data_IF_489845717579
#
_entry.id   IF_489845717579
#
_cell.length_a   1.000
_cell.length_b   1.000
_cell.length_c   1.000
_cell.angle_alpha   90.00
_cell.angle_beta   90.00
_cell.angle_gamma   90.00
#
_symmetry.space_group_name_H-M   'P 1'
#
loop_
_entity.id
_entity.type
_entity.pdbx_description
1 polymer ?
#
# COMPACT_ATOMS: atom_id res chain seq x y z
N UNK A 1 13.06 2.92 -18.14
CA UNK A 1 13.54 2.78 -17.27
C UNK A 1 12.98 2.00 -16.05
N UNK A 2 12.92 0.74 -15.83
CA UNK A 2 12.82 -0.36 -14.99
C UNK A 2 13.35 0.45 -13.27
N UNK A 3 12.49 0.52 -12.35
CA UNK A 3 12.71 0.73 -10.66
C UNK A 3 12.25 -0.32 -9.96
N UNK A 4 12.82 -0.63 -8.99
CA UNK A 4 11.90 -1.31 -7.78
C UNK A 4 12.15 -0.70 -6.25
N UNK A 5 10.95 -0.86 -5.83
CA UNK A 5 10.93 -0.57 -4.54
C UNK A 5 10.72 -1.60 -3.86
N UNK A 6 11.13 -1.79 -2.64
CA UNK A 6 10.76 -2.39 -1.22
C UNK A 6 9.74 -1.82 -0.24
N UNK A 7 8.89 -2.10 0.35
CA UNK A 7 7.72 -1.38 1.16
C UNK A 7 7.62 -2.35 2.53
N UNK A 8 8.20 -2.25 3.45
CA UNK A 8 8.09 -2.99 4.70
C UNK A 8 7.19 -2.37 5.38
N UNK A 9 6.25 -3.18 6.08
CA UNK A 9 5.22 -2.57 7.37
C UNK A 9 5.40 -3.32 8.35
N UNK A 10 5.22 -3.45 9.59
CA UNK A 10 4.81 -4.28 11.24
C UNK A 10 3.56 -3.34 11.64
N UNK A 11 2.95 -4.43 11.92
CA UNK A 11 2.04 -4.07 12.99
C UNK A 11 1.79 -5.05 13.97
N UNK A 12 1.27 -4.66 15.54
CA UNK A 12 1.54 -5.48 16.22
C UNK A 12 -0.44 -5.52 16.58
N UNK A 13 -0.62 -7.23 16.82
CA UNK A 13 -1.70 -7.44 16.95
C UNK A 13 -2.11 -7.88 18.28
N UNK A 14 -3.46 -8.26 18.39
CA UNK A 14 -4.00 -8.72 19.73
C UNK A 14 -3.25 -10.26 20.23
N UNK A 15 -3.38 -10.75 21.28
CA UNK A 15 -2.91 -11.76 21.78
C UNK A 15 -4.01 -13.09 21.13
N UNK A 16 -3.73 -14.52 21.33
CA UNK A 16 -4.11 -15.30 20.21
C UNK A 16 -5.53 -15.87 21.11
N UNK A 17 -5.12 -15.73 22.55
CA UNK A 17 -6.56 -15.69 23.56
C UNK A 17 -7.73 -14.97 23.35
N UNK A 18 -7.68 -13.57 22.52
CA UNK A 18 -8.72 -13.09 22.51
C UNK A 18 -9.35 -13.60 20.57
N UNK A 19 -10.91 -12.71 20.52
CA UNK A 19 -11.67 -13.13 19.39
C UNK A 19 -11.11 -12.81 18.36
N UNK A 20 -10.76 -14.04 17.29
CA UNK A 20 -9.78 -14.16 16.15
C UNK A 20 -10.85 -13.56 14.88
N UNK A 21 -10.46 -12.56 14.75
CA UNK A 21 -10.87 -11.39 13.51
C UNK A 21 -10.38 -12.44 12.19
N UNK A 22 -9.57 -13.07 12.45
CA UNK A 22 -8.79 -13.93 10.90
C UNK A 22 -7.98 -12.44 9.91
N UNK A 23 -7.23 -11.35 10.65
CA UNK A 23 -6.44 -10.60 10.20
C UNK A 23 -5.36 -10.99 9.13
N UNK A 24 -5.38 -10.28 7.97
CA UNK A 24 -4.63 -10.70 7.30
C UNK A 24 -4.40 -9.39 6.48
N UNK A 25 -2.90 -9.27 5.76
CA UNK A 25 -2.69 -8.53 4.50
C UNK A 25 -3.32 -8.90 3.59
N UNK A 26 -3.68 -7.86 3.23
CA UNK A 26 -4.52 -7.86 1.42
C UNK A 26 -3.16 -7.81 0.26
N UNK A 27 -3.36 -8.53 -0.90
CA UNK A 27 -2.71 -8.72 -1.73
C UNK A 27 -2.71 -7.78 -2.82
N UNK A 28 -2.65 -6.07 -2.15
CA UNK A 28 -2.57 -4.63 -3.02
C UNK A 28 -2.60 -3.74 -2.14
N UNK A 29 -1.99 -2.50 -2.92
CA UNK A 29 -1.90 -1.71 -2.17
C UNK A 29 -1.66 -0.10 -2.93
N UNK A 30 -2.05 1.29 -2.73
CA UNK A 30 -1.89 1.88 -3.06
C UNK A 30 -0.48 3.04 -2.96
N UNK A 31 0.06 3.16 -4.02
CA UNK A 31 1.09 4.29 -4.18
C UNK A 31 0.89 5.66 -5.05
N UNK A 32 1.93 6.65 -4.32
CA UNK A 32 1.82 8.17 -4.70
C UNK A 32 2.97 7.73 -6.27
N UNK A 33 2.69 7.34 -7.72
CA UNK A 33 3.61 7.59 -8.47
C UNK A 33 3.94 8.57 -9.59
N UNK A 34 4.33 8.98 -9.72
CA UNK A 34 4.72 9.58 -11.12
C UNK A 34 4.20 8.80 -12.43
N UNK A 35 3.53 9.33 -13.48
CA UNK A 35 2.80 8.57 -14.64
C UNK A 35 3.03 9.18 -15.69
N UNK A 36 3.96 8.73 -16.67
CA UNK A 36 4.37 9.20 -18.12
C UNK A 36 3.25 9.06 -19.18
N UNK A 37 2.18 8.53 -19.24
CA UNK A 37 1.34 7.77 -19.56
C UNK A 37 0.10 9.18 -19.81
N UNK A 38 -0.36 9.60 -18.59
CA UNK A 38 -1.10 10.52 -18.57
C UNK A 38 -0.04 12.14 -18.38
N UNK A 39 1.27 11.97 -18.28
CA UNK A 39 2.12 13.19 -18.47
C UNK A 39 1.69 13.94 -16.98
N UNK A 40 1.46 13.48 -15.46
CA UNK A 40 1.15 13.44 -14.15
C UNK A 40 1.73 13.25 -13.29
N UNK A 41 2.57 13.81 -12.24
CA UNK A 41 3.32 13.37 -11.21
C UNK A 41 2.62 13.47 -10.07
N UNK A 42 3.04 12.75 -9.08
CA UNK A 42 2.25 12.11 -7.61
C UNK A 42 0.77 11.49 -7.55
N UNK A 43 0.91 10.53 -8.76
CA UNK A 43 -0.78 10.02 -9.27
C UNK A 43 -0.82 8.76 -8.14
N UNK A 44 -2.01 8.63 -7.66
CA UNK A 44 -2.36 7.28 -7.06
C UNK A 44 -2.37 6.40 -7.76
N UNK A 45 -1.64 5.43 -7.69
CA UNK A 45 -1.50 4.03 -8.43
C UNK A 45 -1.70 2.62 -7.66
N UNK A 46 -2.79 1.90 -7.94
CA UNK A 46 -3.38 0.82 -6.86
C UNK A 46 -2.76 -0.30 -8.08
N UNK A 47 -1.99 -0.94 -6.82
CA UNK A 47 -1.51 -2.80 -7.37
C UNK A 47 -2.47 -3.65 -6.65
N UNK A 48 -2.13 -4.96 -7.37
CA UNK A 48 -2.69 -5.73 -6.90
C UNK A 48 -1.65 -7.29 -7.36
N UNK A 49 -1.77 -8.18 -6.38
CA UNK A 49 -0.96 -8.87 -6.88
C UNK A 49 -0.93 -10.07 -7.71
N UNK A 50 -0.11 -10.47 -8.74
CA UNK A 50 -0.79 -11.02 -9.44
C UNK A 50 -1.34 -10.39 -11.21
N UNK A 51 -1.08 -9.48 -10.97
CA UNK A 51 -1.36 -7.97 -12.29
C UNK A 51 -0.14 -8.18 -13.25
N UNK A 52 0.10 -8.35 -14.29
CA UNK A 52 1.10 -7.99 -14.50
C UNK A 52 1.28 -6.18 -14.80
N UNK A 53 0.11 -5.54 -14.34
CA UNK A 53 0.28 -4.40 -14.70
C UNK A 53 -0.48 -3.61 -13.71
N UNK A 54 -0.51 -2.04 -13.46
CA UNK A 54 -0.97 -1.56 -11.87
C UNK A 54 -2.18 -0.33 -12.57
N UNK A 55 -3.22 0.16 -11.89
CA UNK A 55 -4.23 0.99 -12.52
C UNK A 55 -3.49 2.73 -11.81
N UNK A 56 -3.63 3.42 -12.95
CA UNK A 56 -3.49 4.98 -12.47
C UNK A 56 -4.87 6.06 -12.03
N UNK A 57 -5.08 6.31 -11.28
CA UNK A 57 -6.03 7.03 -11.20
C UNK A 57 -6.69 7.86 -11.94
N UNK A 58 -5.71 8.37 -13.26
CA UNK A 58 -6.60 9.83 -14.29
C UNK A 58 -6.29 10.64 -14.00
N UNK A 59 -6.72 11.58 -14.22
CA UNK A 59 -6.61 12.97 -13.94
C UNK A 59 -8.59 13.77 -14.47
N UNK A 60 -8.69 13.13 -15.73
CA UNK A 60 -9.84 13.44 -16.88
C UNK A 60 -10.11 12.66 -16.98
N UNK A 61 -9.32 11.67 -17.68
CA UNK A 61 -9.85 10.21 -18.44
C UNK A 61 -10.31 9.06 -17.47
N UNK A 62 -10.53 7.85 -17.59
CA UNK A 62 -11.20 6.89 -16.66
C UNK A 62 -9.77 6.51 -16.14
N UNK A 63 -9.63 5.76 -14.74
CA UNK A 63 -8.58 4.67 -14.67
C UNK A 63 -7.98 4.43 -15.64
N UNK A 64 -6.49 4.13 -16.07
CA UNK A 64 -5.75 3.51 -16.87
C UNK A 64 -4.34 2.97 -16.95
N UNK A 65 -4.44 2.11 -17.88
CA UNK A 65 -3.20 0.85 -16.89
C UNK A 65 -1.63 1.88 -16.72
N UNK A 66 -1.02 1.21 -15.64
CA UNK A 66 0.65 1.80 -15.86
C UNK A 66 1.88 0.80 -15.45
N UNK A 67 2.30 0.69 -16.14
CA UNK A 67 3.65 -0.27 -16.18
C UNK A 67 4.21 0.01 -14.86
N UNK A 68 3.52 -1.07 -14.01
CA UNK A 68 4.45 -1.56 -12.81
C UNK A 68 3.12 -2.68 -12.55
N UNK A 69 4.02 -3.50 -11.23
CA UNK A 69 3.60 -4.73 -10.64
C UNK A 69 4.21 -4.72 -9.70
N UNK A 70 3.41 -5.81 -8.38
CA UNK A 70 3.81 -6.51 -7.48
C UNK A 70 4.87 -7.59 -7.99
N UNK A 71 6.11 -7.81 -7.76
CA UNK A 71 6.60 -8.43 -7.93
C UNK A 71 7.42 -9.72 -6.78
N UNK A 72 6.61 -9.13 -5.86
CA UNK A 72 7.43 -9.81 -4.35
C UNK A 72 5.90 -9.43 -3.34
N UNK A 73 5.38 -10.09 -2.25
CA UNK A 73 4.80 -10.34 -1.55
C UNK A 73 4.49 -11.38 -0.49
N UNK A 74 5.38 -11.03 0.87
CA UNK A 74 5.65 -12.04 2.02
C UNK A 74 4.93 -11.50 2.85
N UNK A 75 4.63 -12.02 3.87
CA UNK A 75 4.14 -11.91 5.16
C UNK A 75 4.70 -12.93 6.38
N UNK A 76 5.30 -12.49 7.33
CA UNK A 76 5.48 -13.02 8.35
C UNK A 76 4.50 -13.08 9.50
N UNK A 77 4.13 -13.99 9.98
CA UNK A 77 3.03 -13.98 11.51
C UNK A 77 4.14 -14.37 12.47
N UNK A 78 3.86 -13.56 13.49
CA UNK A 78 3.85 -14.02 14.51
C UNK A 78 3.26 -13.94 16.18
N UNK A 79 3.37 -14.23 17.00
CA UNK A 79 2.60 -14.71 18.15
C UNK A 79 1.37 -13.23 18.38
N UNK A 80 2.48 -12.03 18.66
CA UNK A 80 2.01 -10.77 18.74
C UNK A 80 2.41 -9.51 17.22
N UNK A 81 2.81 -10.26 16.58
CA UNK A 81 3.14 -8.99 15.39
C UNK A 81 2.70 -9.62 13.68
N UNK A 82 2.71 -9.12 12.84
CA UNK A 82 2.32 -9.43 11.82
C UNK A 82 3.24 -8.19 10.86
N UNK A 83 4.18 -8.78 10.16
CA UNK A 83 5.52 -8.04 9.04
C UNK A 83 4.43 -8.33 8.07
N UNK A 84 4.97 -7.20 7.25
CA UNK A 84 4.83 -7.60 5.69
C UNK A 84 6.23 -6.99 4.31
N UNK A 85 6.37 -8.00 3.82
CA UNK A 85 7.61 -7.40 2.59
C UNK A 85 6.74 -7.44 1.61
N UNK A 86 7.20 -6.61 0.84
CA UNK A 86 6.27 -6.16 -0.38
C UNK A 86 7.37 -5.52 -1.64
N UNK A 87 7.31 -6.22 -2.88
CA UNK A 87 8.93 -5.49 -3.65
C UNK A 87 7.71 -5.25 -5.59
N UNK A 88 7.55 -4.10 -5.80
CA UNK A 88 7.42 -3.37 -6.53
C UNK A 88 7.90 -3.12 -7.34
N UNK A 89 7.63 -3.59 -8.83
CA UNK A 89 8.37 -3.05 -9.86
C UNK A 89 7.51 -1.82 -10.82
N UNK A 90 8.07 -0.56 -11.76
CA UNK A 90 7.08 -0.17 -12.04
C UNK A 90 8.35 0.75 -13.26
N UNK A 91 7.72 0.88 -14.60
CA UNK A 91 8.62 1.73 -15.40
C UNK A 91 8.34 3.49 -15.27
N UNK A 92 9.47 4.04 -15.00
CA UNK A 92 9.70 5.40 -15.22
C UNK A 92 10.07 6.43 -16.84
N UNK A 93 10.16 7.24 -16.92
CA UNK A 93 10.56 7.67 -18.21
C UNK A 93 10.02 9.33 -18.04
N UNK A 94 10.92 10.03 -18.79
CA UNK A 94 11.05 11.84 -18.56
C UNK A 94 9.83 11.97 -18.98
N UNK A 95 9.25 12.92 -18.47
CA UNK A 95 8.30 13.50 -19.17
C UNK A 95 7.75 14.99 -18.65
N UNK A 96 7.32 15.78 -19.36
CA UNK A 96 6.62 17.43 -18.82
C UNK A 96 5.07 17.08 -17.89
N UNK A 97 5.18 17.41 -17.32
CA UNK A 97 4.18 17.55 -16.32
C UNK A 97 2.85 18.38 -17.01
N UNK A 98 1.40 18.19 -17.22
CA UNK A 98 0.60 18.93 -17.99
C UNK A 98 -0.19 20.06 -17.10
N UNK A 99 -0.70 19.49 -16.14
CA UNK A 99 -1.00 20.51 -14.86
C UNK A 99 0.04 21.30 -14.39
N UNK A 100 1.33 21.54 -13.87
CA UNK A 100 1.66 22.02 -13.09
C UNK A 100 3.60 22.59 -14.54
N UNK A 101 3.14 22.24 -15.81
CA UNK A 101 3.94 22.43 -16.79
C UNK A 101 5.68 23.08 -16.17
N UNK A 102 6.10 21.63 -15.48
CA UNK A 102 7.41 21.39 -14.92
C UNK A 102 7.96 19.90 -15.30
N UNK A 103 9.31 19.78 -15.78
CA UNK A 103 10.30 18.50 -15.77
C UNK A 103 9.43 17.85 -14.65
N UNK A 104 8.97 16.18 -15.04
CA UNK A 104 8.94 15.20 -13.97
C UNK A 104 10.34 14.69 -13.71
N UNK A 105 10.48 14.47 -12.27
CA UNK A 105 12.26 14.22 -11.74
C UNK A 105 11.81 12.45 -11.53
N UNK A 106 12.81 11.70 -11.77
CA UNK A 106 12.61 10.15 -11.12
C UNK A 106 12.67 10.15 -9.66
N UNK A 107 11.70 9.02 -9.13
CA UNK A 107 11.74 9.44 -7.48
C UNK A 107 12.87 9.07 -7.13
N UNK A 108 13.14 10.18 -6.22
CA UNK A 108 14.37 9.94 -5.35
C UNK A 108 14.18 9.95 -3.82
N UNK A 109 12.72 9.93 -3.25
CA UNK A 109 12.43 9.90 -2.34
C UNK A 109 11.28 8.65 -2.21
N UNK A 110 10.98 8.44 -0.89
CA UNK A 110 10.28 7.49 -0.39
C UNK A 110 8.60 8.40 -1.03
N UNK A 111 7.76 7.53 -1.69
CA UNK A 111 6.73 7.64 -2.22
C UNK A 111 5.60 8.06 -1.11
N UNK A 112 4.34 8.45 -1.20
CA UNK A 112 2.96 7.60 -0.49
C UNK A 112 2.82 6.51 -0.58
N UNK A 113 2.42 5.87 0.42
CA UNK A 113 2.11 3.99 0.55
C UNK A 113 0.78 4.12 1.41
N UNK A 114 -0.35 3.34 0.72
CA UNK A 114 -1.18 2.59 1.42
C UNK A 114 -1.67 1.02 1.34
N UNK A 115 -1.19 0.50 2.50
CA UNK A 115 -1.48 -1.06 2.37
C UNK A 115 -2.61 -1.07 2.92
N UNK A 116 -3.29 -2.60 2.57
CA UNK A 116 -4.51 -3.01 3.12
C UNK A 116 -4.65 -4.40 4.26
N UNK A 117 -5.19 -3.83 5.25
CA UNK A 117 -5.61 -5.02 6.13
C UNK A 117 -6.95 -5.62 5.88
N UNK A 118 -7.23 -6.49 5.55
CA UNK A 118 -8.48 -7.27 5.89
C UNK A 118 -8.40 -8.02 6.85
N UNK A 119 -10.11 -8.04 7.39
CA UNK A 119 -10.21 -8.62 8.68
C UNK A 119 -11.83 -9.98 8.19
N UNK A 120 -11.89 -10.55 9.13
CA UNK A 120 -14.11 -11.31 9.19
C UNK A 120 -14.33 -10.69 10.70
N UNK A 121 -15.73 -9.86 10.99
CA UNK A 121 -15.54 -9.86 12.82
C UNK A 121 -16.57 -11.13 12.47
N UNK A 122 -16.28 -11.72 13.84
CA UNK A 122 -16.86 -12.92 14.44
C UNK A 122 -18.25 -12.98 14.65
N UNK A 123 -18.62 -11.50 15.71
CA UNK A 123 -19.87 -11.65 15.89
C UNK A 123 -20.93 -11.01 14.61
N UNK A 124 -20.05 -10.37 13.75
CA UNK A 124 -21.01 -9.57 12.39
C UNK A 124 -20.99 -10.37 11.29
N UNK A 125 -20.21 -11.47 11.26
CA UNK A 125 -19.81 -12.07 10.19
C UNK A 125 -19.99 -11.58 8.58
N UNK A 126 -18.98 -10.49 9.13
CA UNK A 126 -19.01 -9.58 7.50
C UNK A 126 -17.21 -9.27 7.72
N UNK A 127 -16.87 -9.05 6.42
CA UNK A 127 -15.44 -8.95 5.87
C UNK A 127 -15.62 -7.19 5.39
N UNK A 128 -13.97 -6.61 6.43
CA UNK A 128 -14.19 -5.46 6.27
C UNK A 128 -12.06 -5.16 5.69
N UNK A 129 -12.32 -4.01 5.17
CA UNK A 129 -10.68 -3.68 5.55
C UNK A 129 -10.22 -2.23 6.16
N UNK A 130 -9.36 -2.25 5.75
CA UNK A 130 -8.99 -1.19 7.09
C UNK A 130 -6.92 -0.61 6.21
N UNK A 131 -7.12 0.74 6.52
CA UNK A 131 -5.19 1.01 5.93
C UNK A 131 -4.44 1.29 6.56
N UNK A 132 -3.03 0.53 6.40
CA UNK A 132 -1.57 1.02 7.19
C UNK A 132 -1.48 2.33 5.85
N UNK A 133 -1.24 3.37 6.28
CA UNK A 133 -0.29 4.73 5.01
C UNK A 133 0.95 5.25 6.18
N UNK A 134 1.92 5.90 4.99
CA UNK A 134 3.13 6.49 5.32
C UNK A 134 2.37 8.16 5.96
N UNK A 135 1.13 8.17 5.52
CA UNK A 135 1.11 9.80 6.00
C UNK A 135 0.25 9.80 7.59
N UNK A 136 0.00 9.09 8.53
CA UNK A 136 -0.75 9.06 9.64
C UNK A 136 -0.09 9.54 10.54
N UNK A 137 -0.56 9.69 11.81
CA UNK A 137 -0.06 10.13 13.33
C UNK A 137 0.36 8.78 14.19
N UNK A 138 1.55 8.27 14.57
CA UNK A 138 1.88 7.39 15.58
C UNK A 138 1.93 7.03 16.96
N UNK A 139 1.80 6.47 17.71
CA UNK A 139 1.55 4.87 17.36
C UNK A 139 -0.54 4.88 16.47
N UNK A 140 -0.94 4.33 16.05
CA UNK A 140 -2.19 4.45 14.81
C UNK A 140 -2.38 3.33 15.25
N UNK A 141 -3.83 2.88 15.91
CA UNK A 141 -4.85 1.76 16.34
C UNK A 141 -5.46 1.58 15.47
N UNK A 142 -5.91 0.50 14.88
CA UNK A 142 -7.17 -0.09 14.30
C UNK A 142 -8.25 -1.07 14.96
N UNK A 143 -9.67 -0.37 15.25
CA UNK A 143 -10.02 -1.50 15.58
C UNK A 143 -11.68 -1.77 14.86
N UNK A 144 -12.17 -3.31 14.96
CA UNK A 144 -13.12 -3.78 14.87
C UNK A 144 -14.47 -2.52 14.57
N UNK A 145 -14.59 -2.33 13.42
CA UNK A 145 -15.86 -1.23 13.37
C UNK A 145 -17.09 -1.66 13.63
N UNK A 146 -17.41 -3.02 13.81
CA UNK A 146 -18.82 -4.04 14.54
C UNK A 146 -18.58 -4.35 16.24
N UNK A 147 -17.28 -4.58 16.52
CA UNK A 147 -17.50 -5.08 17.88
C UNK A 147 -16.32 -4.11 18.38
N UNK A 148 -15.46 -3.33 18.34
CA UNK A 148 -14.75 -2.34 18.47
C UNK A 148 -13.46 -3.09 19.09
N UNK A 149 -13.67 -4.21 18.99
CA UNK A 149 -12.29 -5.06 19.11
C UNK A 149 -10.85 -4.33 18.65
N UNK A 150 -9.70 -4.54 19.13
CA UNK A 150 -8.21 -3.91 18.70
C UNK A 150 -8.23 -4.93 17.98
N UNK A 151 -8.09 -4.57 16.79
CA UNK A 151 -7.26 -5.68 15.42
C UNK A 151 -5.74 -5.54 15.10
N UNK A 152 -5.00 -3.99 15.04
CA UNK A 152 -3.73 -3.86 14.30
C UNK A 152 -3.28 -2.57 15.56
N UNK A 153 -2.32 -2.45 15.80
CA UNK A 153 -1.75 -1.11 16.13
C UNK A 153 -0.20 -0.93 15.47
N UNK A 154 -0.42 0.16 14.65
CA UNK A 154 1.43 0.49 13.81
C UNK A 154 1.76 0.93 14.65
N UNK A 155 2.76 0.81 14.92
CA UNK A 155 3.55 1.98 15.41
C UNK A 155 4.86 2.60 14.93
N UNK A 156 5.02 1.41 13.71
CA UNK A 156 6.11 2.94 12.89
C UNK A 156 5.55 2.92 11.42
N UNK A 157 5.88 3.80 10.70
CA UNK A 157 5.37 4.02 9.29
C UNK A 157 5.91 2.93 8.40
N UNK A 158 5.16 2.78 7.61
CA UNK A 158 5.46 1.33 5.76
C UNK A 158 6.91 2.32 5.51
N UNK A 159 7.86 1.50 5.64
CA UNK A 159 9.44 2.21 5.57
C UNK A 159 8.83 1.83 3.74
N UNK A 160 9.40 2.60 3.06
CA UNK A 160 10.05 2.55 1.37
C UNK A 160 11.36 2.76 1.51
N UNK A 161 12.21 1.73 0.13
CA UNK A 161 13.46 1.98 0.41
C UNK A 161 13.63 1.85 -1.67
N UNK A 162 13.88 2.73 -2.57
CA UNK A 162 14.12 2.31 -3.47
C UNK A 162 15.60 1.40 -3.86
N UNK A 163 15.79 0.20 -3.89
CA UNK A 163 16.22 -0.49 -4.59
C UNK A 163 17.69 -0.08 -5.98
N UNK A 164 16.62 -0.06 -7.05
CA UNK A 164 17.68 0.53 -8.26
C UNK A 164 16.68 1.13 -9.45
#
# INVERSE_FOLDING_TARGET
MLRTLEITAEVVVPRHDEPFHNLHWQKQLELSLDCFICRRTDRTTLFRHGEEQALCSGSSDAEHPAAGRISAFDVTTEPERQILRTVIDFWWAPFQDKKRNQPAVAPTRAPWVRLYLGYLCPEARQTKSLGVQSNVQRPASENCTHCAHPLATSTQAPRIRLLT
#
